data_IF_887748251337
#
_entry.id   IF_887748251337
#
_cell.length_a   1.000
_cell.length_b   1.000
_cell.length_c   1.000
_cell.angle_alpha   90.00
_cell.angle_beta   90.00
_cell.angle_gamma   90.00
#
_symmetry.space_group_name_H-M   'P 1'
#
loop_
_entity.id
_entity.type
_entity.pdbx_description
1 polymer ?
#
# COMPACT_ATOMS: atom_id res chain seq x y z
N UNK A 1 -4.94 -7.36 -30.74
CA UNK A 1 -6.01 -7.74 -29.52
C UNK A 1 -5.22 -6.48 -28.72
N UNK A 2 -5.41 -5.42 -28.64
CA UNK A 2 -5.19 -4.25 -27.83
C UNK A 2 -5.98 -4.26 -26.47
N UNK A 3 -4.93 -5.31 -25.78
CA UNK A 3 -5.04 -5.85 -24.23
C UNK A 3 -5.38 -4.49 -23.52
N UNK A 4 -6.35 -3.68 -23.08
CA UNK A 4 -6.79 -2.44 -22.15
C UNK A 4 -6.75 -3.24 -20.38
N UNK A 5 -5.62 -2.80 -19.60
CA UNK A 5 -5.49 -3.12 -17.79
C UNK A 5 -5.97 -1.64 -17.80
N UNK A 6 -7.06 -2.17 -16.22
CA UNK A 6 -8.20 -1.63 -15.70
C UNK A 6 -7.52 -1.85 -14.27
N UNK A 7 -7.68 -0.56 -13.48
CA UNK A 7 -7.62 -1.47 -11.60
C UNK A 7 -9.01 -2.05 -10.98
N UNK A 8 -8.15 -3.12 -10.73
CA UNK A 8 -9.35 -4.20 -10.30
C UNK A 8 -9.14 -5.60 -11.27
N UNK A 9 -8.35 -5.24 -12.07
CA UNK A 9 -8.39 -6.56 -13.41
C UNK A 9 -7.48 -7.18 -13.05
N UNK A 10 -8.11 -8.78 -12.83
CA UNK A 10 -7.17 -10.34 -12.24
C UNK A 10 -6.04 -10.23 -13.38
N UNK A 11 -4.71 -10.46 -13.26
CA UNK A 11 -4.08 -10.97 -14.16
C UNK A 11 -3.03 -12.24 -13.96
N UNK A 12 -2.72 -13.03 -14.71
CA UNK A 12 -2.06 -14.50 -14.37
C UNK A 12 -0.30 -13.94 -15.12
N UNK A 13 0.59 -14.34 -14.74
CA UNK A 13 1.58 -14.24 -15.38
C UNK A 13 2.69 -15.53 -15.62
N UNK A 14 3.09 -15.48 -16.78
CA UNK A 14 3.32 -16.61 -17.64
C UNK A 14 4.08 -17.52 -16.50
N UNK A 15 4.29 -17.31 -15.18
CA UNK A 15 4.95 -18.27 -14.00
C UNK A 15 4.11 -18.97 -13.43
N UNK A 16 2.39 -18.66 -13.64
CA UNK A 16 1.00 -18.68 -12.53
C UNK A 16 0.58 -18.35 -11.78
N UNK A 17 0.92 -17.14 -11.75
CA UNK A 17 1.47 -16.50 -10.43
C UNK A 17 -0.10 -15.36 -10.48
N UNK A 18 -0.92 -15.43 -10.21
CA UNK A 18 -2.24 -14.55 -9.95
C UNK A 18 -1.80 -13.33 -9.27
N UNK A 19 -2.73 -12.27 -9.47
CA UNK A 19 -2.43 -10.73 -9.01
C UNK A 19 -3.94 -10.03 -9.60
N UNK A 20 -3.87 -8.73 -9.05
CA UNK A 20 -5.01 -7.76 -9.12
C UNK A 20 -4.21 -6.19 -9.92
N UNK A 21 -4.71 -6.20 -10.75
CA UNK A 21 -4.13 -4.60 -11.29
C UNK A 21 -4.19 -3.42 -10.18
N UNK A 22 -3.67 -2.81 -9.20
CA UNK A 22 -3.55 -2.32 -8.10
C UNK A 22 -3.89 -0.62 -8.50
N UNK A 23 -3.34 -0.53 -9.04
CA UNK A 23 -3.01 0.94 -9.37
C UNK A 23 -2.69 1.06 -11.24
N UNK A 24 -2.57 2.00 -12.03
CA UNK A 24 -2.00 2.19 -12.97
C UNK A 24 -0.97 3.88 -12.96
N UNK A 25 0.12 3.56 -13.19
CA UNK A 25 1.09 4.58 -13.71
C UNK A 25 0.81 5.92 -14.79
N UNK A 26 0.48 6.93 -14.56
CA UNK A 26 0.43 8.13 -15.58
C UNK A 26 1.23 9.02 -15.54
N UNK A 27 2.64 8.59 -15.24
CA UNK A 27 3.22 9.65 -14.63
C UNK A 27 4.19 10.27 -16.57
N UNK A 28 4.69 11.72 -16.37
CA UNK A 28 5.05 12.03 -17.81
C UNK A 28 5.18 11.19 -18.31
N UNK A 29 6.35 10.03 -18.22
CA UNK A 29 7.47 9.26 -19.09
C UNK A 29 6.53 7.93 -19.18
N UNK A 30 5.37 7.83 -18.96
CA UNK A 30 4.31 6.40 -19.25
C UNK A 30 3.71 6.83 -20.16
N UNK A 31 3.09 8.33 -20.68
CA UNK A 31 2.58 9.44 -21.32
C UNK A 31 3.36 9.92 -22.46
N UNK A 32 4.77 9.70 -22.43
CA UNK A 32 5.74 9.75 -23.37
C UNK A 32 5.88 8.59 -24.41
N UNK A 33 5.81 7.52 -23.25
CA UNK A 33 6.15 6.30 -23.96
C UNK A 33 4.66 5.72 -24.65
N UNK A 34 3.55 6.25 -24.77
CA UNK A 34 2.40 6.22 -24.79
C UNK A 34 1.60 5.00 -24.73
N UNK A 35 1.98 4.79 -22.98
CA UNK A 35 1.62 3.46 -22.48
C UNK A 35 1.43 3.74 -21.33
N UNK A 36 0.81 3.37 -20.45
CA UNK A 36 0.78 3.51 -18.73
C UNK A 36 0.75 2.33 -17.79
N UNK A 37 1.21 2.20 -17.40
CA UNK A 37 2.06 1.20 -16.71
C UNK A 37 0.81 0.25 -15.54
N UNK A 38 0.64 -0.30 -15.93
CA UNK A 38 -0.26 -1.24 -14.68
C UNK A 38 0.54 -1.99 -13.29
N UNK A 39 0.06 -1.68 -12.08
CA UNK A 39 0.64 -2.37 -11.23
C UNK A 39 -0.21 -3.37 -10.35
N UNK A 40 1.24 -4.70 -10.01
CA UNK A 40 0.22 -5.44 -9.97
C UNK A 40 0.42 -6.13 -9.15
N UNK A 41 -0.46 -6.13 -7.55
CA UNK A 41 -0.18 -7.01 -6.50
C UNK A 41 -0.83 -8.43 -6.73
N UNK A 42 0.39 -8.96 -5.81
CA UNK A 42 0.24 -10.58 -6.11
C UNK A 42 -0.18 -10.96 -4.98
N UNK A 43 -1.18 -12.15 -5.11
CA UNK A 43 -1.31 -12.61 -3.61
C UNK A 43 -0.14 -13.21 -2.33
N UNK A 44 1.01 -13.20 -2.95
CA UNK A 44 2.05 -13.47 -1.76
C UNK A 44 2.65 -11.97 -1.55
N UNK A 45 1.79 -10.54 -1.51
CA UNK A 45 2.15 -9.51 -1.14
C UNK A 45 3.14 -8.87 -2.14
N UNK A 46 3.68 -9.47 -2.90
CA UNK A 46 4.64 -8.82 -3.75
C UNK A 46 3.68 -8.31 -4.77
N UNK A 47 5.24 -7.16 -5.53
CA UNK A 47 4.36 -6.09 -6.72
C UNK A 47 5.19 -6.13 -7.78
N UNK A 48 4.61 -5.81 -8.82
CA UNK A 48 5.09 -5.98 -9.98
C UNK A 48 4.41 -4.92 -10.60
N UNK A 49 5.38 -4.53 -11.86
CA UNK A 49 4.63 -3.71 -13.40
C UNK A 49 4.63 -4.17 -14.61
N UNK A 50 3.12 -4.00 -15.28
CA UNK A 50 3.09 -4.51 -16.42
C UNK A 50 3.86 -3.11 -17.23
N UNK A 51 5.36 -3.19 -17.80
CA UNK A 51 5.80 -2.34 -18.59
C UNK A 51 5.46 -1.90 -19.86
N UNK A 52 5.93 -1.08 -20.74
CA UNK A 52 6.19 -0.74 -21.76
C UNK A 52 6.47 -2.23 -23.16
N UNK A 53 7.96 -2.15 -22.06
CA UNK A 53 8.89 -3.45 -22.88
C UNK A 53 8.13 -5.02 -22.42
N UNK A 54 6.94 -4.76 -21.94
CA UNK A 54 5.94 -6.49 -21.66
C UNK A 54 5.18 -6.36 -22.72
N UNK A 55 4.67 -4.74 -23.48
CA UNK A 55 3.74 -4.68 -24.43
C UNK A 55 4.49 -5.33 -25.68
N UNK A 56 4.76 -5.72 -26.15
CA UNK A 56 5.32 -6.60 -27.57
C UNK A 56 4.71 -8.21 -27.01
N UNK A 57 4.97 -8.82 -26.09
CA UNK A 57 5.02 -10.03 -25.35
C UNK A 57 4.10 -9.94 -24.71
N UNK A 58 2.61 -9.21 -24.13
CA UNK A 58 1.65 -9.11 -23.28
C UNK A 58 1.05 -10.60 -23.71
N UNK A 59 0.72 -11.07 -24.38
CA UNK A 59 -0.06 -12.33 -24.28
C UNK A 59 1.04 -13.74 -24.10
N UNK A 60 2.15 -13.34 -24.05
CA UNK A 60 2.84 -14.46 -23.59
C UNK A 60 3.56 -14.28 -22.00
N UNK A 61 3.64 -13.06 -21.59
CA UNK A 61 3.84 -12.53 -20.18
C UNK A 61 2.96 -12.40 -19.40
N UNK A 62 1.65 -11.71 -19.68
CA UNK A 62 0.01 -12.05 -19.10
C UNK A 62 -0.57 -12.08 -18.93
N UNK A 63 -1.89 -12.77 -19.12
CA UNK A 63 -3.15 -13.10 -19.32
C UNK A 63 -4.05 -12.72 -18.54
N UNK A 64 -5.45 -11.49 -18.72
CA UNK A 64 -5.83 -11.08 -18.40
C UNK A 64 -7.37 -12.24 -18.16
N UNK A 65 -7.18 -12.45 -16.49
CA UNK A 65 -7.97 -14.03 -16.07
C UNK A 65 -9.47 -13.54 -15.51
N UNK A 66 -9.68 -12.34 -15.20
CA UNK A 66 -11.17 -11.74 -14.71
C UNK A 66 -11.06 -10.14 -14.87
N UNK A 67 -12.33 -9.26 -15.06
CA UNK A 67 -12.63 -7.78 -14.32
C UNK A 67 -13.05 -8.14 -13.27
N UNK A 68 -12.56 -7.84 -12.22
CA UNK A 68 -12.98 -7.66 -11.07
C UNK A 68 -13.52 -6.23 -10.87
N UNK A 69 -14.77 -5.77 -10.87
CA UNK A 69 -15.41 -4.51 -10.92
C UNK A 69 -16.08 -4.45 -9.29
N UNK A 70 -14.64 -4.43 -8.43
CA UNK A 70 -15.34 -3.38 -7.37
C UNK A 70 -16.35 -1.76 -7.86
N UNK A 71 -17.53 -2.22 -6.65
CA UNK A 71 -17.96 -0.98 -6.79
C UNK A 71 -17.24 0.00 -6.32
N UNK A 72 -17.42 1.42 -6.75
CA UNK A 72 -16.72 2.60 -6.22
C UNK A 72 -16.96 2.86 -4.68
N UNK A 73 -18.30 1.86 -4.30
CA UNK A 73 -18.65 1.82 -2.91
C UNK A 73 -17.47 0.91 -2.43
N UNK A 74 -17.20 -0.58 -2.74
CA UNK A 74 -16.49 -1.26 -2.30
C UNK A 74 -15.40 -0.93 -2.08
N UNK A 75 -14.54 0.13 -2.77
CA UNK A 75 -13.06 0.99 -2.95
C UNK A 75 -13.22 1.45 -1.86
N UNK A 76 -13.92 2.67 -1.76
CA UNK A 76 -14.25 3.15 -0.36
C UNK A 76 -14.33 3.15 0.37
N UNK A 77 -15.12 1.67 0.94
CA UNK A 77 -15.80 1.00 1.95
C UNK A 77 -14.14 0.36 2.34
N UNK A 78 -13.48 -0.23 1.92
CA UNK A 78 -11.60 -0.44 1.97
C UNK A 78 -11.16 0.43 2.56
N UNK A 79 -10.89 1.57 1.85
CA UNK A 79 -10.16 2.39 2.15
C UNK A 79 -10.55 3.31 3.49
N UNK A 80 -11.32 3.61 3.88
CA UNK A 80 -12.05 4.01 4.91
C UNK A 80 -11.75 2.84 5.91
N UNK A 81 -11.82 1.72 6.18
CA UNK A 81 -11.69 0.80 6.86
C UNK A 81 -10.18 0.80 7.26
N UNK A 82 -9.33 0.57 5.95
CA UNK A 82 -7.74 0.86 6.72
C UNK A 82 -7.69 2.41 7.53
N UNK A 83 -7.70 3.29 7.06
CA UNK A 83 -7.94 4.59 7.42
C UNK A 83 -8.39 4.76 8.75
N UNK A 84 -9.66 4.14 9.58
CA UNK A 84 -9.81 3.73 10.47
C UNK A 84 -8.89 2.88 11.79
N UNK A 85 -8.35 2.06 10.76
CA UNK A 85 -7.67 1.03 11.85
C UNK A 85 -6.35 1.67 12.30
N UNK A 86 -5.35 2.35 11.08
CA UNK A 86 -4.46 3.58 10.94
C UNK A 86 -4.41 4.20 12.52
N UNK A 87 -6.31 4.92 12.48
CA UNK A 87 -6.39 6.24 13.53
C UNK A 87 -6.35 5.39 14.89
N UNK A 88 -6.61 4.32 14.79
CA UNK A 88 -7.12 3.51 16.33
C UNK A 88 -5.73 2.83 16.68
N UNK A 89 -4.64 2.67 15.72
CA UNK A 89 -3.15 2.66 16.39
C UNK A 89 -2.50 3.75 16.65
N UNK A 90 -2.85 4.91 15.79
CA UNK A 90 -2.35 6.03 16.65
C UNK A 90 -2.89 6.89 17.92
N UNK A 91 -4.33 6.62 18.32
CA UNK A 91 -4.53 7.01 19.48
C UNK A 91 -4.38 6.05 20.09
N UNK A 92 -4.02 4.74 19.94
CA UNK A 92 -3.24 3.79 21.21
C UNK A 92 -2.34 3.94 21.50
N UNK A 93 -1.16 4.89 20.41
CA UNK A 93 -0.06 5.05 20.68
C UNK A 93 0.02 6.19 21.64
N UNK A 94 -0.63 7.00 21.63
CA UNK A 94 -0.58 8.23 21.82
C UNK A 94 -0.98 8.20 23.34
N UNK A 95 -2.23 7.28 23.99
CA UNK A 95 -3.00 6.82 24.89
C UNK A 95 -1.43 5.97 26.09
N UNK A 96 -1.04 5.21 25.24
CA UNK A 96 0.25 4.58 25.92
C UNK A 96 1.25 5.65 25.87
N UNK A 97 1.21 6.77 25.46
CA UNK A 97 2.53 7.84 25.84
C UNK A 97 1.80 8.53 26.85
N UNK A 98 0.44 9.17 26.77
CA UNK A 98 -0.24 9.91 28.32
C UNK A 98 0.48 9.20 29.38
N UNK A 99 0.07 7.38 29.39
CA UNK A 99 0.16 6.84 30.36
C UNK A 99 1.53 6.89 31.26
N UNK A 100 2.52 7.36 30.09
CA UNK A 100 4.06 7.43 30.34
C UNK A 100 3.94 8.98 31.48
N UNK A 101 3.63 9.82 30.59
CA UNK A 101 3.66 11.02 30.69
C UNK A 101 2.94 11.14 32.72
N UNK A 102 1.76 10.40 32.60
CA UNK A 102 0.98 10.70 34.05
C UNK A 102 1.92 9.59 35.43
N UNK A 103 2.67 8.49 35.09
CA UNK A 103 3.73 7.79 35.60
C UNK A 103 4.79 8.65 36.08
N UNK A 104 5.43 9.19 34.77
CA UNK A 104 6.62 10.10 35.23
C UNK A 104 6.09 11.71 35.64
N UNK A 105 5.37 11.96 35.97
CA UNK A 105 4.75 13.29 36.56
C UNK A 105 4.49 12.81 37.89
N UNK A 106 4.09 11.54 37.93
CA UNK A 106 3.94 11.07 39.97
C UNK A 106 5.35 10.34 40.58
N UNK A 107 6.54 10.02 39.52
CA UNK A 107 7.92 9.59 39.92
C UNK A 107 9.10 10.34 40.03
N UNK A 108 9.03 10.60 38.67
CA UNK A 108 10.25 10.70 37.91
C UNK A 108 11.12 12.09 37.98
N UNK A 109 12.27 12.38 37.27
CA UNK A 109 12.87 13.87 37.29
C UNK A 109 12.88 14.04 35.89
N UNK A 110 12.46 15.53 35.62
CA UNK A 110 12.42 16.10 34.11
C UNK A 110 13.43 15.16 32.94
N UNK A 111 14.64 15.35 33.55
CA UNK A 111 15.77 14.50 32.78
C UNK A 111 15.43 12.94 32.16
N UNK A 112 15.11 12.69 33.27
CA UNK A 112 14.83 11.14 33.27
C UNK A 112 13.49 10.97 32.08
N UNK A 113 12.71 11.59 32.34
CA UNK A 113 11.72 11.94 31.06
C UNK A 113 11.73 11.65 29.79
N UNK A 114 12.82 13.22 29.49
CA UNK A 114 13.07 13.11 28.21
C UNK A 114 13.77 11.99 26.96
N UNK A 115 14.79 11.29 28.05
CA UNK A 115 15.64 10.12 27.41
C UNK A 115 14.74 9.13 27.58
N UNK A 116 13.67 8.53 27.89
CA UNK A 116 12.43 7.95 27.84
C UNK A 116 11.57 7.92 26.52
N UNK A 117 11.19 9.77 26.52
CA UNK A 117 10.29 9.53 25.42
C UNK A 117 11.23 9.99 23.87
N UNK A 118 12.45 10.25 23.62
CA UNK A 118 13.05 10.03 22.55
C UNK A 118 14.00 8.73 22.32
N UNK A 119 13.91 7.91 23.12
CA UNK A 119 14.02 6.32 22.80
C UNK A 119 12.75 5.69 22.05
N UNK A 120 11.47 6.34 22.58
CA UNK A 120 10.07 5.62 21.88
C UNK A 120 9.71 6.20 20.44
N UNK A 121 10.26 7.48 20.82
CA UNK A 121 10.08 8.66 19.48
C UNK A 121 10.89 7.90 18.12
N UNK A 122 11.92 7.65 18.31
CA UNK A 122 13.01 6.85 17.64
C UNK A 122 12.86 5.39 17.30
N UNK A 123 11.79 4.91 18.12
CA UNK A 123 11.50 3.46 18.10
C UNK A 123 10.07 3.03 16.58
N UNK A 124 9.26 4.62 16.84
CA UNK A 124 8.11 4.61 15.59
C UNK A 124 9.15 5.14 14.66
N UNK A 125 9.72 5.78 14.22
CA UNK A 125 10.66 5.92 13.38
C UNK A 125 10.73 5.13 12.31
N UNK A 126 11.65 4.05 12.37
CA UNK A 126 12.28 3.03 11.79
C UNK A 126 11.50 1.76 11.63
N UNK A 127 9.82 2.38 11.56
CA UNK A 127 8.64 1.10 10.68
C UNK A 127 8.26 1.30 9.76
#
# INVERSE_FOLDING_TARGET
MDIKFHEGDFVENSDGRVGYISAICKCDECERRGFYEPKIEYTDGSEDYITNISVKNIPLNYKQIGTQKFSAEEHYKKKMLAFKLESKIYENKYNELLNLLRKVNSELSEDEFYEKLNVLLKKTRNK
#
